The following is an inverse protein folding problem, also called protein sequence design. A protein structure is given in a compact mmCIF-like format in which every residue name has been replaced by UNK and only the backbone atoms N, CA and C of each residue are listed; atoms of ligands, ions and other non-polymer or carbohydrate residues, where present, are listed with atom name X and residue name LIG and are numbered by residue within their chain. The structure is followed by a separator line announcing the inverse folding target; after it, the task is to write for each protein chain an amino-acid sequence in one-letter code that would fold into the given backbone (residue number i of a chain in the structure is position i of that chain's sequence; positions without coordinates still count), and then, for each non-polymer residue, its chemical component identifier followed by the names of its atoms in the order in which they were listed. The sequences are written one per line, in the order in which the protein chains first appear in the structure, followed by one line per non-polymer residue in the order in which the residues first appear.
data_IF_346756627892
#
_entry.id   IF_346756627892
#
_cell.length_a   1.000
_cell.length_b   1.000
_cell.length_c   1.000
_cell.angle_alpha   90.00
_cell.angle_beta   90.00
_cell.angle_gamma   90.00
#
_symmetry.space_group_name_H-M   'P 1'
#
loop_
_entity.id
_entity.type
_entity.pdbx_description
1 polymer ?
#
# COMPACT_ATOMS: atom_id res chain seq x y z
N UNK A 1 25.50 20.84 -2.75
CA UNK A 1 24.65 20.10 -1.86
C UNK A 1 23.43 19.96 -1.49
N UNK A 2 22.95 18.52 -1.44
CA UNK A 2 21.72 18.28 -1.24
C UNK A 2 21.30 18.85 0.16
N UNK A 3 20.46 19.51 0.21
CA UNK A 3 19.52 20.21 1.44
C UNK A 3 18.53 19.01 2.34
N UNK A 4 17.85 18.39 1.44
CA UNK A 4 17.08 17.83 1.70
C UNK A 4 17.06 15.77 1.94
N UNK A 5 16.73 15.17 2.73
CA UNK A 5 17.30 13.86 2.53
C UNK A 5 16.00 13.13 2.49
N UNK A 6 14.83 13.28 2.83
CA UNK A 6 13.89 12.66 2.38
C UNK A 6 12.62 13.06 1.11
N UNK A 7 12.17 12.38 0.67
CA UNK A 7 10.91 12.74 -0.49
C UNK A 7 9.52 12.00 0.03
N UNK A 8 8.93 12.35 -0.41
CA UNK A 8 7.83 11.42 -0.51
C UNK A 8 7.19 11.85 -1.97
N UNK A 9 6.85 10.45 -2.54
CA UNK A 9 5.65 10.68 -4.01
C UNK A 9 4.53 9.89 -3.85
N UNK A 10 3.60 10.07 -4.71
CA UNK A 10 2.60 9.56 -4.59
C UNK A 10 2.57 8.74 -5.76
N UNK A 11 2.34 7.80 -6.25
CA UNK A 11 2.64 6.80 -7.49
C UNK A 11 0.94 7.02 -8.48
N UNK A 12 1.19 7.42 -9.63
CA UNK A 12 -0.01 6.95 -10.39
C UNK A 12 -0.45 5.84 -10.80
N UNK A 13 -1.96 5.52 -10.76
CA UNK A 13 -2.58 3.84 -11.46
C UNK A 13 -2.34 4.08 -12.80
N UNK A 14 -1.23 4.05 -13.35
CA UNK A 14 -0.63 3.98 -14.99
C UNK A 14 0.80 3.58 -15.17
N UNK A 15 1.08 3.03 -16.09
CA UNK A 15 2.25 2.61 -16.06
C UNK A 15 2.89 3.25 -16.60
N UNK A 16 3.36 4.43 -16.89
CA UNK A 16 4.01 5.73 -17.14
C UNK A 16 4.23 6.03 -15.97
N UNK A 17 3.23 6.70 -15.35
CA UNK A 17 3.21 7.01 -13.62
C UNK A 17 4.18 6.12 -12.79
N UNK A 18 4.07 4.68 -13.22
CA UNK A 18 4.70 4.04 -11.69
C UNK A 18 5.70 4.08 -12.33
N UNK A 19 6.37 3.84 -13.50
CA UNK A 19 8.03 3.77 -13.79
C UNK A 19 8.41 5.26 -13.66
N UNK A 20 7.63 6.19 -13.60
CA UNK A 20 8.09 7.58 -13.42
C UNK A 20 8.41 7.38 -11.77
N UNK A 21 7.87 6.91 -10.96
CA UNK A 21 7.95 6.94 -9.84
C UNK A 21 9.29 6.28 -9.52
N UNK A 22 9.38 5.21 -9.83
CA UNK A 22 10.35 4.38 -9.78
C UNK A 22 11.76 4.89 -10.37
N UNK A 23 11.65 5.74 -11.46
CA UNK A 23 13.06 6.68 -11.71
C UNK A 23 13.57 7.22 -10.75
N UNK A 24 12.11 8.34 -10.23
CA UNK A 24 12.70 9.09 -9.31
C UNK A 24 12.82 8.46 -8.24
N UNK A 25 12.23 7.39 -7.72
CA UNK A 25 13.19 6.93 -6.73
C UNK A 25 14.57 6.27 -6.71
N UNK A 26 14.81 6.14 -8.03
CA UNK A 26 16.33 5.76 -8.52
C UNK A 26 17.12 6.69 -8.47
N UNK A 27 16.95 7.95 -8.76
CA UNK A 27 17.31 8.96 -8.87
C UNK A 27 17.51 9.45 -7.41
N UNK A 28 16.84 9.63 -6.54
CA UNK A 28 16.75 10.21 -4.93
C UNK A 28 17.69 9.06 -4.36
N UNK A 29 17.62 7.95 -4.66
CA UNK A 29 18.60 7.02 -4.05
C UNK A 29 20.17 7.20 -4.50
N UNK A 30 20.39 7.53 -5.23
CA UNK A 30 22.00 7.56 -6.40
C UNK A 30 22.46 9.00 -5.59
N UNK A 31 21.95 10.09 -5.00
CA UNK A 31 21.98 10.65 -3.89
C UNK A 31 21.98 10.39 -2.93
N UNK A 32 21.74 9.36 -2.46
CA UNK A 32 22.21 8.97 -0.46
C UNK A 32 20.26 9.30 -0.10
N UNK A 33 19.54 9.72 -0.93
CA UNK A 33 17.99 10.30 -0.38
C UNK A 33 16.89 9.03 -0.03
N UNK A 34 16.28 9.22 0.70
CA UNK A 34 15.07 8.13 0.80
C UNK A 34 13.95 8.47 0.38
N UNK A 35 12.97 7.67 -0.51
CA UNK A 35 11.70 8.15 -0.49
C UNK A 35 10.82 7.14 0.13
N UNK A 36 9.52 7.83 0.30
CA UNK A 36 8.06 7.45 1.27
C UNK A 36 7.49 7.51 -0.33
N UNK A 37 6.68 6.48 -0.86
CA UNK A 37 5.99 5.92 -2.13
C UNK A 37 4.66 5.49 -1.56
N UNK A 38 3.27 6.11 -2.27
CA UNK A 38 2.33 5.98 -1.67
C UNK A 38 1.38 5.18 -2.81
N UNK A 39 1.36 3.98 -2.86
CA UNK A 39 0.63 3.10 -3.54
C UNK A 39 -1.22 2.86 -3.25
N UNK A 40 -1.79 3.77 -2.51
CA UNK A 40 -2.95 3.48 -2.79
C UNK A 40 -4.02 3.89 -3.40
N UNK A 41 -3.46 4.90 -4.55
CA UNK A 41 -4.07 4.78 -5.84
C UNK A 41 -3.88 3.67 -6.90
N UNK A 42 -2.94 2.89 -6.67
CA UNK A 42 -2.27 1.73 -7.92
C UNK A 42 -3.71 0.61 -7.46
N UNK A 43 -4.22 0.27 -8.60
CA UNK A 43 -5.62 -0.88 -8.84
C UNK A 43 -4.87 -2.37 -8.54
N UNK A 44 -5.53 -2.66 -7.49
CA UNK A 44 -5.85 -4.49 -6.85
C UNK A 44 -5.34 -5.07 -7.59
N UNK A 45 -4.87 -6.29 -7.38
CA UNK A 45 -4.67 -7.73 -8.09
C UNK A 45 -5.97 -8.09 -8.43
N UNK A 46 -6.48 -8.19 -9.82
CA UNK A 46 -7.84 -8.88 -10.37
C UNK A 46 -8.38 -7.75 -10.99
N UNK A 47 -7.79 -6.54 -10.79
CA UNK A 47 -8.58 -5.39 -11.23
C UNK A 47 -8.75 -5.19 -12.91
N UNK A 48 -9.58 -4.77 -13.69
CA UNK A 48 -9.48 -4.25 -14.57
C UNK A 48 -8.47 -3.55 -15.73
N UNK A 49 -7.65 -4.14 -16.67
CA UNK A 49 -7.01 -3.37 -17.52
C UNK A 49 -7.23 -2.87 -18.78
N UNK A 50 -7.80 -2.04 -19.57
CA UNK A 50 -7.92 -1.69 -21.03
C UNK A 50 -9.43 -2.44 -21.03
N UNK A 51 -10.50 -2.84 -20.45
CA UNK A 51 -11.95 -3.45 -20.59
C UNK A 51 -11.27 -5.14 -20.05
N UNK A 52 -10.11 -5.36 -19.85
CA UNK A 52 -10.01 -6.79 -19.52
C UNK A 52 -10.45 -6.88 -17.95
N UNK A 53 -11.44 -8.02 -17.97
CA UNK A 53 -11.57 -7.84 -16.42
C UNK A 53 -10.36 -9.16 -15.94
N UNK A 54 -10.02 -9.00 -14.51
CA UNK A 54 -8.81 -9.80 -13.75
C UNK A 54 -7.73 -10.34 -14.23
N UNK A 55 -6.68 -8.98 -14.68
CA UNK A 55 -5.64 -8.84 -15.91
C UNK A 55 -4.48 -8.30 -14.59
N UNK A 56 -4.91 -7.22 -13.92
CA UNK A 56 -4.16 -6.48 -12.88
C UNK A 56 -3.63 -7.41 -12.03
N UNK A 57 -2.09 -7.14 -12.09
CA UNK A 57 -1.05 -7.91 -10.91
C UNK A 57 -1.46 -7.14 -9.64
N UNK A 58 -1.85 -6.59 -9.22
CA UNK A 58 -2.21 -5.57 -7.77
C UNK A 58 -0.69 -4.77 -8.04
N UNK A 59 -0.48 -4.74 -6.23
CA UNK A 59 0.40 -3.33 -6.06
C UNK A 59 1.87 -4.06 -5.57
N UNK A 60 2.00 -5.52 -5.05
CA UNK A 60 3.39 -5.89 -4.83
C UNK A 60 3.94 -6.46 -5.61
N UNK A 61 3.49 -6.55 -7.11
CA UNK A 61 4.60 -6.89 -8.33
C UNK A 61 5.19 -5.19 -8.36
N UNK A 62 4.92 -4.32 -7.88
CA UNK A 62 5.38 -3.13 -8.02
C UNK A 62 6.27 -2.60 -7.07
N UNK A 63 6.02 -3.24 -6.30
CA UNK A 63 6.40 -3.22 -4.74
C UNK A 63 8.02 -3.89 -5.10
N UNK A 64 7.93 -5.15 -5.63
CA UNK A 64 8.72 -5.75 -6.27
C UNK A 64 10.36 -4.88 -6.80
N UNK A 65 9.49 -4.25 -7.77
CA UNK A 65 10.33 -3.09 -8.89
C UNK A 65 11.04 -2.69 -7.64
N UNK A 66 10.43 -2.21 -6.76
CA UNK A 66 11.12 -1.06 -6.09
C UNK A 66 12.24 -1.40 -5.51
N UNK A 67 11.75 -2.46 -4.39
CA UNK A 67 12.90 -3.33 -3.80
C UNK A 67 13.93 -3.64 -4.74
N UNK A 68 14.06 -4.54 -5.79
CA UNK A 68 15.07 -4.31 -6.85
C UNK A 68 15.59 -3.34 -7.33
N UNK A 69 14.95 -2.39 -7.23
CA UNK A 69 15.58 -1.32 -7.83
C UNK A 69 16.55 -0.43 -6.46
N UNK A 70 16.21 -0.09 -5.14
CA UNK A 70 16.39 -0.14 -4.05
C UNK A 70 17.59 -0.62 -3.92
N UNK A 71 18.02 -2.14 -4.26
CA UNK A 71 18.90 -3.28 -4.25
C UNK A 71 20.33 -2.73 -5.45
N UNK A 72 19.47 -2.48 -6.53
CA UNK A 72 20.13 -1.99 -7.80
C UNK A 72 21.31 -0.93 -7.86
N UNK A 73 20.53 0.45 -7.09
CA UNK A 73 21.25 1.31 -6.53
C UNK A 73 21.92 1.50 -5.70
N UNK A 74 22.22 0.75 -4.94
CA UNK A 74 23.00 0.58 -3.74
C UNK A 74 24.41 1.20 -4.30
N UNK A 75 24.65 2.00 -3.10
CA UNK A 75 26.46 3.11 -3.73
C UNK A 75 27.13 2.31 -3.02
N UNK A 76 27.42 1.21 -3.28
CA UNK A 76 29.26 0.92 -2.79
C UNK A 76 29.66 1.31 -1.69
N UNK A 77 28.81 0.81 -1.00
CA UNK A 77 28.71 0.90 0.74
C UNK A 77 28.97 2.54 1.54
N UNK A 78 28.50 3.30 0.79
CA UNK A 78 28.60 4.71 1.52
C UNK A 78 26.76 4.80 2.12
N UNK A 79 26.25 4.35 1.87
CA UNK A 79 24.42 4.30 2.23
C UNK A 79 23.40 3.84 1.18
N UNK A 80 22.82 2.49 1.79
CA UNK A 80 21.77 1.89 1.20
C UNK A 80 20.42 2.88 0.95
N UNK A 81 20.04 3.04 -0.37
CA UNK A 81 18.96 3.66 -0.97
C UNK A 81 17.58 3.27 0.32
N UNK A 82 16.79 4.09 0.39
CA UNK A 82 15.97 3.92 1.83
C UNK A 82 14.97 4.10 0.95
N UNK A 83 13.28 2.86 0.80
CA UNK A 83 12.58 3.19 0.31
C UNK A 83 11.34 2.58 1.61
N UNK A 84 10.47 3.29 1.18
CA UNK A 84 9.54 3.52 2.22
C UNK A 84 8.30 3.19 1.53
N UNK A 85 7.02 2.45 1.69
CA UNK A 85 5.64 2.15 0.41
C UNK A 85 4.79 2.31 1.40
N UNK A 86 3.46 2.81 1.11
CA UNK A 86 2.57 3.06 2.14
C UNK A 86 1.52 2.24 1.35
N UNK A 87 0.28 1.86 2.14
CA UNK A 87 -0.95 1.11 1.66
C UNK A 87 -1.80 1.65 2.52
N UNK A 88 -3.17 1.74 1.85
CA UNK A 88 -4.29 2.07 2.83
C UNK A 88 -4.81 0.66 3.29
N UNK A 89 -5.55 0.30 4.79
CA UNK A 89 -5.69 -0.68 4.90
C UNK A 89 -6.82 -1.11 4.87
N UNK A 90 -7.40 -0.52 4.21
CA UNK A 90 -8.57 -0.90 3.35
C UNK A 90 -8.44 -1.30 1.57
N UNK A 91 -7.13 -0.88 1.20
CA UNK A 91 -6.95 -1.96 -0.16
C UNK A 91 -6.90 -3.25 -0.17
N UNK A 92 -7.59 -3.82 -1.43
CA UNK A 92 -7.76 -4.72 -1.66
C UNK A 92 -6.53 -6.01 -1.36
N UNK A 93 -5.27 -5.29 -1.55
CA UNK A 93 -3.64 -6.30 -1.28
C UNK A 93 -3.31 -5.90 -0.08
N UNK A 94 -4.18 -5.62 0.70
CA UNK A 94 -3.68 -5.39 2.33
C UNK A 94 -2.86 -6.75 2.80
N UNK A 95 -3.74 -8.23 2.61
CA UNK A 95 -3.02 -9.07 3.39
C UNK A 95 -2.15 -9.75 2.51
N UNK A 96 -1.69 -9.18 1.62
CA UNK A 96 -0.75 -9.76 0.83
C UNK A 96 0.71 -8.85 1.23
N UNK A 97 0.47 -7.31 1.51
CA UNK A 97 1.60 -6.81 1.68
C UNK A 97 1.66 -6.65 3.13
N UNK A 98 0.83 -6.79 3.82
CA UNK A 98 1.29 -6.93 5.33
C UNK A 98 2.67 -8.60 5.34
N UNK A 99 2.40 -9.48 4.44
CA UNK A 99 3.10 -10.61 4.71
C UNK A 99 4.40 -9.92 3.32
N UNK A 100 4.81 -8.89 3.09
CA UNK A 100 5.55 -8.85 2.24
C UNK A 100 7.14 -8.88 3.09
N UNK A 101 7.58 -8.84 3.78
CA UNK A 101 8.81 -9.27 4.29
C UNK A 101 8.94 -10.23 5.73
N UNK A 102 7.88 -10.84 5.18
CA UNK A 102 7.94 -12.46 6.41
C UNK A 102 8.56 -13.50 5.72
N UNK A 103 8.95 -14.44 6.55
CA UNK A 103 9.85 -15.51 5.89
C UNK A 103 9.14 -16.64 5.23
N UNK A 104 7.51 -16.73 5.60
CA UNK A 104 6.41 -17.22 4.81
C UNK A 104 6.21 -16.93 3.38
N UNK A 105 5.66 -18.18 1.95
CA UNK A 105 5.33 -17.66 1.30
C UNK A 105 5.94 -18.09 0.07
N UNK A 106 5.27 -17.19 -1.00
CA UNK A 106 6.52 -17.33 -2.65
C UNK A 106 7.08 -16.20 -2.51
N UNK A 107 8.51 -16.18 -2.51
CA UNK A 107 9.60 -15.39 -3.26
C UNK A 107 8.96 -14.40 -3.86
N UNK A 108 8.54 -14.63 -4.60
CA UNK A 108 8.27 -13.61 -6.07
C UNK A 108 6.79 -12.50 -5.46
N UNK A 109 6.58 -12.74 -4.33
CA UNK A 109 5.30 -11.67 -3.54
C UNK A 109 6.24 -10.99 -2.37
N UNK A 110 7.83 -11.36 -2.36
CA UNK A 110 8.73 -10.73 -1.39
C UNK A 110 9.22 -9.51 -1.85
N UNK A 111 9.42 -9.00 -0.67
CA UNK A 111 10.40 -7.37 -0.95
C UNK A 111 10.80 -7.44 0.15
N UNK A 112 11.85 -7.57 0.55
CA UNK A 112 12.82 -7.46 1.61
C UNK A 112 13.49 -5.98 2.24
N UNK A 113 14.06 -5.20 1.23
CA UNK A 113 14.82 -4.58 1.27
C UNK A 113 13.60 -3.20 1.22
N UNK A 114 13.03 -2.94 1.41
CA UNK A 114 11.72 -1.66 1.39
C UNK A 114 11.40 -1.73 2.87
N UNK A 115 10.57 -0.79 3.25
CA UNK A 115 9.73 -1.04 4.49
C UNK A 115 8.29 -0.84 4.48
N UNK A 116 7.53 -1.52 4.60
CA UNK A 116 5.69 -0.97 4.29
C UNK A 116 5.83 -0.05 5.41
N UNK A 117 4.36 0.47 5.13
CA UNK A 117 3.66 1.68 6.20
C UNK A 117 2.37 1.19 5.82
N UNK A 118 1.24 1.51 6.77
CA UNK A 118 0.00 0.71 6.80
C UNK A 118 -0.56 2.33 7.29
N UNK A 119 -1.38 2.76 6.18
CA UNK A 119 -2.11 4.27 6.54
C UNK A 119 -3.46 3.39 6.97
N UNK A 120 -3.71 3.94 8.52
CA UNK A 120 -5.45 3.89 8.86
C UNK A 120 -6.13 5.01 9.60
N UNK A 121 -7.08 4.96 8.67
CA UNK A 121 -8.13 6.01 9.49
C UNK A 121 -8.72 5.82 10.58
N UNK A 122 -9.26 6.74 11.84
CA UNK A 122 -9.51 6.27 13.08
C UNK A 122 -10.67 5.71 13.44
N UNK A 123 -11.56 5.34 12.01
CA UNK A 123 -12.63 4.32 11.84
C UNK A 123 -12.06 2.46 12.08
N UNK A 124 -11.13 2.63 11.78
CA UNK A 124 -10.52 1.62 11.58
C UNK A 124 -9.94 0.75 13.67
N UNK A 125 -9.17 1.56 14.06
CA UNK A 125 -9.05 1.67 15.85
C UNK A 125 -10.31 2.07 16.32
N UNK A 126 -11.37 2.23 16.16
CA UNK A 126 -12.94 2.33 16.88
C UNK A 126 -13.48 1.39 16.59
N UNK A 127 -13.73 1.03 15.59
CA UNK A 127 -13.78 -0.44 15.75
C UNK A 127 -12.99 -1.97 15.85
N UNK A 128 -11.92 -1.90 16.35
CA UNK A 128 -10.96 -2.75 16.53
C UNK A 128 -11.16 -2.90 18.25
N UNK A 129 -11.41 -1.57 18.74
CA UNK A 129 -11.80 -1.10 20.01
C UNK A 129 -13.03 -1.81 20.43
N UNK A 130 -13.97 -1.46 19.70
CA UNK A 130 -15.41 -2.46 20.15
C UNK A 130 -15.60 -3.54 19.95
N UNK A 131 -15.20 -3.96 18.52
CA UNK A 131 -15.37 -5.96 18.56
C UNK A 131 -14.13 -5.97 17.52
N UNK A 132 -12.57 -6.96 17.74
CA UNK A 132 -11.91 -7.85 17.08
C UNK A 132 -12.08 -8.54 15.50
N UNK A 133 -13.58 -9.05 16.16
CA UNK A 133 -14.31 -10.05 15.44
C UNK A 133 -15.10 -9.26 14.05
N UNK A 134 -15.28 -8.22 14.59
CA UNK A 134 -16.07 -7.51 13.03
C UNK A 134 -15.48 -7.64 11.35
N UNK A 135 -16.16 -7.54 10.57
CA UNK A 135 -15.56 -7.63 9.56
C UNK A 135 -15.01 -5.99 9.20
N UNK A 136 -13.84 -6.03 8.41
CA UNK A 136 -13.43 -5.16 7.41
C UNK A 136 -13.13 -5.47 5.86
N UNK A 137 -14.19 -4.61 5.32
CA UNK A 137 -13.49 -4.49 3.79
C UNK A 137 -12.48 -3.87 3.46
N UNK A 138 -12.35 -4.47 2.86
CA UNK A 138 -11.12 -4.12 1.27
C UNK A 138 -11.53 -4.00 -0.27
N UNK A 139 -11.01 -2.71 -0.63
CA UNK A 139 -11.77 -2.30 -1.61
C UNK A 139 -10.55 -1.72 -3.08
N UNK A 140 -10.30 -2.33 -4.21
CA UNK A 140 -9.74 -2.04 -5.40
C UNK A 140 -9.78 -0.12 -5.68
N UNK A 141 -8.85 0.74 -5.29
CA UNK A 141 -8.94 2.34 -5.94
C UNK A 141 -9.86 2.67 -6.99
N UNK A 142 -9.38 1.73 -7.97
CA UNK A 142 -9.94 1.93 -8.94
C UNK A 142 -11.33 1.46 -9.10
N UNK A 143 -11.92 0.56 -9.14
CA UNK A 143 -13.30 0.22 -9.41
C UNK A 143 -13.93 0.90 -8.04
N UNK A 144 -13.93 1.85 -7.36
CA UNK A 144 -14.36 3.17 -6.42
C UNK A 144 -14.33 4.12 -7.69
N UNK A 145 -13.14 4.41 -7.85
CA UNK A 145 -13.10 5.66 -8.78
C UNK A 145 -14.06 5.28 -10.28
N UNK A 146 -14.42 3.99 -10.64
CA UNK A 146 -15.16 3.71 -12.17
C UNK A 146 -16.59 4.09 -11.87
N UNK A 147 -16.65 3.65 -10.34
CA UNK A 147 -18.52 2.96 -9.78
C UNK A 147 -19.10 4.46 -9.33
N UNK A 148 -17.98 4.95 -8.35
CA UNK A 148 -18.53 5.52 -7.03
C UNK A 148 -18.33 7.04 -7.56
N UNK A 149 -17.32 7.50 -9.08
CA UNK A 149 -16.86 8.50 -9.51
C UNK A 149 -16.02 9.35 -8.58
N UNK A 150 -15.38 9.15 -7.28
CA UNK A 150 -14.61 9.60 -5.98
C UNK A 150 -13.24 8.57 -5.83
N UNK A 151 -12.06 9.21 -5.34
CA UNK A 151 -10.75 8.70 -4.91
C UNK A 151 -11.54 8.35 -3.20
N UNK A 152 -11.37 7.11 -3.11
CA UNK A 152 -11.90 6.85 -1.39
C UNK A 152 -10.64 7.83 -0.54
N UNK A 153 -9.11 7.46 -1.13
CA UNK A 153 -8.13 7.83 -0.09
C UNK A 153 -7.80 9.30 -0.77
N UNK A 154 -8.59 10.10 -1.19
CA UNK A 154 -8.50 11.56 -0.84
C UNK A 154 -9.08 12.38 -0.05
N UNK A 155 -9.87 11.62 0.70
CA UNK A 155 -10.79 11.89 1.64
C UNK A 155 -10.10 11.24 3.24
N UNK A 156 -10.87 12.22 4.53
CA UNK A 156 -9.83 11.50 5.62
C UNK A 156 -11.19 12.00 6.61
N UNK A 157 -11.42 11.80 8.49
CA UNK A 157 -12.11 11.89 8.77
C UNK A 157 -13.72 11.45 8.42
N UNK A 158 -14.61 12.36 8.97
CA UNK A 158 -15.73 12.10 8.60
C UNK A 158 -16.51 11.74 7.36
N UNK A 159 -15.76 12.56 6.36
CA UNK A 159 -15.96 12.51 5.18
C UNK A 159 -15.48 11.25 4.43
N UNK A 160 -14.35 10.75 4.63
CA UNK A 160 -13.55 9.65 4.73
C UNK A 160 -14.81 8.26 5.14
N UNK A 161 -15.22 7.90 6.26
CA UNK A 161 -16.06 7.50 6.92
C UNK A 161 -17.50 7.28 6.28
N UNK A 162 -17.98 8.49 5.96
CA UNK A 162 -19.02 8.14 5.38
C UNK A 162 -19.34 7.68 4.19
N UNK A 163 -17.71 8.16 3.48
CA UNK A 163 -17.63 7.24 1.75
C UNK A 163 -17.50 5.98 2.02
N UNK A 164 -16.93 5.67 3.19
CA UNK A 164 -16.37 4.34 3.07
C UNK A 164 -17.48 3.31 3.46
N UNK A 165 -18.54 3.72 4.56
CA UNK A 165 -19.76 2.91 4.55
C UNK A 165 -20.36 2.87 3.57
N UNK A 166 -20.61 3.82 2.23
CA UNK A 166 -21.21 3.87 1.03
C UNK A 166 -21.03 2.79 0.22
N UNK A 167 -19.53 2.79 0.13
CA UNK A 167 -18.74 1.69 -0.80
C UNK A 167 -19.23 0.06 0.17
N UNK A 168 -19.08 -0.06 1.54
CA UNK A 168 -19.45 -1.35 2.35
C UNK A 168 -21.37 -1.97 1.26
N UNK A 169 -21.62 -0.71 1.49
CA UNK A 169 -23.06 -0.88 0.86
C UNK A 169 -23.72 -1.20 -0.89
N UNK A 170 -22.31 -0.74 -1.10
CA UNK A 170 -22.66 -0.55 -2.62
C UNK A 170 -22.51 -2.18 -2.85
N UNK A 171 -23.77 -3.03 -3.58
CA UNK A 171 -23.56 -4.11 -4.09
C UNK A 171 -23.00 -4.19 -5.47
N UNK A 172 -22.51 -2.98 -6.11
CA UNK A 172 -21.89 -2.65 -7.03
C UNK A 172 -20.06 -3.38 -7.05
N UNK A 173 -19.57 -2.58 -5.91
CA UNK A 173 -18.09 -2.95 -5.69
C UNK A 173 -17.88 -4.63 -5.38
N UNK A 174 -16.88 -4.50 -5.82
CA UNK A 174 -16.31 -5.88 -5.41
C UNK A 174 -15.58 -6.00 -4.43
N UNK A 175 -15.97 -6.50 -2.93
CA UNK A 175 -15.23 -6.28 -1.74
C UNK A 175 -14.50 -7.61 -1.31
N UNK A 176 -13.55 -7.60 -0.85
CA UNK A 176 -13.12 -8.23 0.08
C UNK A 176 -13.17 -8.35 1.47
N UNK A 177 -13.55 -9.38 2.39
CA UNK A 177 -14.06 -9.07 3.32
C UNK A 177 -12.33 -10.01 4.31
N UNK A 178 -11.79 -9.21 5.64
CA UNK A 178 -11.53 -9.92 6.80
C UNK A 178 -11.64 -8.91 8.06
N UNK A 179 -11.23 -10.05 9.27
CA UNK A 179 -11.34 -9.87 10.32
C UNK A 179 -10.92 -8.27 10.61
N UNK A 180 -11.12 -7.74 11.61
CA UNK A 180 -10.29 -6.90 12.49
C UNK A 180 -9.35 -7.50 13.22
N UNK A 181 -9.05 -9.30 13.63
CA UNK A 181 -8.66 -10.03 14.44
C UNK A 181 -7.69 -10.46 13.72
N UNK A 182 -7.65 -10.68 12.43
CA UNK A 182 -7.08 -11.38 11.25
C UNK A 182 -6.15 -10.21 10.65
N UNK A 183 -6.45 -8.75 10.28
CA UNK A 183 -5.37 -8.08 10.37
C UNK A 183 -4.53 -7.62 11.33
N UNK A 184 -4.77 -8.04 12.46
CA UNK A 184 -3.78 -7.47 13.45
C UNK A 184 -2.81 -8.43 14.06
N UNK A 185 -3.80 -9.70 13.66
CA UNK A 185 -2.74 -10.94 13.88
C UNK A 185 -1.13 -10.76 12.53
N UNK A 186 -1.88 -10.32 11.11
CA UNK A 186 -1.20 -10.07 10.38
C UNK A 186 0.09 -9.02 10.48
N UNK A 187 -0.18 -7.94 11.07
CA UNK A 187 0.62 -6.89 11.61
C UNK A 187 1.28 -7.22 12.75
N UNK A 188 0.77 -7.98 13.93
CA UNK A 188 1.90 -8.30 14.94
C UNK A 188 3.10 -9.23 14.34
N UNK A 189 2.71 -10.11 13.58
CA UNK A 189 3.28 -11.14 12.85
C UNK A 189 4.21 -10.38 12.14
N UNK A 190 3.90 -9.32 11.27
CA UNK A 190 5.28 -8.75 10.33
C UNK A 190 6.12 -7.88 11.48
N UNK A 191 5.73 -6.87 12.20
CA UNK A 191 6.21 -6.46 13.41
C UNK A 191 7.28 -7.14 14.14
N UNK A 192 6.61 -8.38 14.74
CA UNK A 192 7.63 -9.61 15.77
C UNK A 192 8.83 -9.92 14.50
N UNK A 193 8.57 -10.20 13.07
CA UNK A 193 9.29 -10.71 12.27
C UNK A 193 10.52 -9.86 11.67
N UNK A 194 10.11 -8.67 11.45
CA UNK A 194 10.56 -7.79 10.45
C UNK A 194 10.78 -6.78 11.39
N UNK A 195 10.23 -5.89 12.38
CA UNK A 195 9.79 -4.65 12.88
C UNK A 195 9.02 -3.44 11.90
N UNK A 196 8.64 -4.47 11.02
CA UNK A 196 7.46 -3.49 10.19
C UNK A 196 6.44 -3.97 10.12
N UNK A 197 4.62 -3.63 9.62
CA UNK A 197 4.73 -2.42 8.88
C UNK A 197 5.50 -1.73 10.14
N UNK A 198 5.21 0.15 9.47
CA UNK A 198 4.93 1.18 10.45
C UNK A 198 3.66 1.42 10.50
N UNK A 199 3.24 2.13 11.23
CA UNK A 199 1.56 2.92 11.61
C UNK A 199 1.68 4.14 11.04
N UNK A 200 0.53 4.43 10.06
CA UNK A 200 0.46 6.17 9.58
C UNK A 200 -0.51 6.39 10.25
N UNK A 201 -1.23 7.06 11.32
CA UNK A 201 -2.35 7.34 11.36
C UNK A 201 -3.05 8.72 10.53
N UNK A 202 -4.08 8.23 9.42
CA UNK A 202 -4.42 9.71 8.61
C UNK A 202 -5.82 10.42 8.88
N UNK A 203 -6.21 10.48 9.92
CA UNK A 203 -7.36 11.55 10.39
C UNK A 203 -6.38 12.77 11.28
#
# INVERSE_FOLDING_TARGET
HQLSSCFIDTVPDSLEGIYRSIDNFAMVSKFGGGMGMYFGKVRAAGGNIRGFKGVAGGVIRWMKLVNDTAVAVDQLGMRQGAGAVYLDVWHKDLPEFLQLRTNNGDDRMKAHDIFPSVCYPDLFWKMAKEDLNQPWYLFCPNEIMTIKGYCLEDYYGEEWEKRYHDCVNDTRLSKRSISIKDIVRLVLRSAVETGTPFTFNRD
#
